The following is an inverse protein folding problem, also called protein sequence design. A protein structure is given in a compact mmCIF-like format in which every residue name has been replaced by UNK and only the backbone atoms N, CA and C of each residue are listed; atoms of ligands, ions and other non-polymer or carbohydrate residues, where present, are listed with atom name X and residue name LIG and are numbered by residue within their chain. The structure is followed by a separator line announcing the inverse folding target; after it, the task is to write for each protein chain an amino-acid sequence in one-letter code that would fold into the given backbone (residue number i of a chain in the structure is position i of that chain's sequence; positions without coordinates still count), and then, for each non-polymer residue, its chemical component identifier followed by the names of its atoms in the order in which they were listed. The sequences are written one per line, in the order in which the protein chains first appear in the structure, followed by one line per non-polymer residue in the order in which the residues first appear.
data_IF_736763243048
#
_entry.id   IF_736763243048
#
_cell.length_a   1.000
_cell.length_b   1.000
_cell.length_c   1.000
_cell.angle_alpha   90.00
_cell.angle_beta   90.00
_cell.angle_gamma   90.00
#
_symmetry.space_group_name_H-M   'P 1'
#
loop_
_entity.id
_entity.type
_entity.pdbx_description
1 polymer ?
#
# COMPACT_ATOMS: atom_id res chain seq x y z
N UNK A 1 20.96 20.28 -6.17
CA UNK A 1 20.76 19.12 -4.94
C UNK A 1 19.64 18.47 -6.12
N UNK A 2 19.97 17.27 -6.53
CA UNK A 2 18.93 16.33 -7.36
C UNK A 2 18.07 16.34 -6.34
N UNK A 3 16.29 16.94 -6.31
CA UNK A 3 14.89 16.22 -5.63
C UNK A 3 15.09 14.82 -6.07
N UNK A 4 15.60 13.68 -5.92
CA UNK A 4 15.09 12.31 -6.20
C UNK A 4 13.80 12.27 -5.45
N UNK A 5 12.65 12.14 -6.44
CA UNK A 5 11.27 11.90 -6.51
C UNK A 5 11.13 10.33 -6.41
N UNK A 6 11.35 9.75 -5.09
CA UNK A 6 11.22 8.22 -5.11
C UNK A 6 10.14 7.69 -5.73
N UNK A 7 10.00 6.92 -6.17
CA UNK A 7 8.66 6.35 -6.90
C UNK A 7 8.80 5.01 -6.13
N UNK A 8 7.56 4.70 -4.60
CA UNK A 8 7.36 3.79 -4.04
C UNK A 8 6.24 2.68 -4.91
N UNK A 9 5.82 1.59 -5.19
CA UNK A 9 4.93 0.60 -5.73
C UNK A 9 4.66 -0.11 -4.22
N UNK A 10 3.05 -0.29 -4.23
CA UNK A 10 2.84 -1.33 -3.18
C UNK A 10 1.82 -1.78 -4.13
N UNK A 11 1.25 -3.83 -3.68
CA UNK A 11 0.99 -4.20 -4.78
C UNK A 11 -0.09 -4.88 -3.23
N UNK A 12 -0.83 -4.98 -3.54
CA UNK A 12 -2.75 -5.83 -2.69
C UNK A 12 -2.85 -7.28 -3.52
N UNK A 13 -2.96 -8.18 -2.82
CA UNK A 13 -3.53 -9.17 -3.42
C UNK A 13 -4.69 -9.83 -2.79
N UNK A 14 -5.66 -9.28 -3.23
CA UNK A 14 -6.71 -9.49 -2.19
C UNK A 14 -7.97 -10.20 -2.31
N UNK A 15 -7.14 -10.98 -3.06
CA UNK A 15 -8.22 -12.75 -3.47
C UNK A 15 -8.30 -13.73 -2.51
N UNK A 16 -6.53 -13.42 -2.26
CA UNK A 16 -5.96 -14.66 -1.71
C UNK A 16 -6.23 -13.99 -0.03
N UNK A 17 -7.04 -15.06 0.24
CA UNK A 17 -7.78 -14.84 2.01
C UNK A 17 -6.44 -15.37 2.89
N UNK A 18 -6.19 -14.32 3.86
CA UNK A 18 -5.16 -14.93 4.79
C UNK A 18 -5.76 -16.49 5.57
N UNK A 19 -5.12 -17.22 5.02
CA UNK A 19 -5.47 -18.83 6.09
C UNK A 19 -4.85 -18.87 7.12
N UNK A 20 -4.64 -19.53 8.30
CA UNK A 20 -4.10 -19.41 9.63
C UNK A 20 -4.38 -20.75 9.48
N UNK A 21 -4.34 -22.02 8.85
CA UNK A 21 -4.64 -23.33 9.25
C UNK A 21 -3.38 -23.59 8.79
N UNK A 22 -2.32 -24.09 9.49
CA UNK A 22 -1.03 -24.72 10.00
C UNK A 22 -0.31 -25.78 9.15
N UNK A 23 -1.42 -26.51 8.74
CA UNK A 23 -1.14 -27.10 7.45
C UNK A 23 -0.63 -26.61 5.81
N UNK A 24 -0.55 -25.99 5.40
CA UNK A 24 0.47 -25.05 4.62
C UNK A 24 1.29 -24.05 4.98
N UNK A 25 2.02 -23.66 4.27
CA UNK A 25 2.86 -22.67 4.19
C UNK A 25 2.62 -21.43 3.95
N UNK A 26 2.06 -20.34 4.94
CA UNK A 26 1.98 -18.59 4.19
C UNK A 26 2.24 -18.71 3.59
N UNK A 27 1.29 -17.85 2.43
CA UNK A 27 1.66 -17.82 1.32
C UNK A 27 2.86 -16.14 1.27
N UNK A 28 2.42 -15.42 2.36
CA UNK A 28 3.00 -13.97 2.90
C UNK A 28 4.31 -14.53 3.48
N UNK A 29 4.99 -15.76 3.70
CA UNK A 29 6.03 -16.22 4.35
C UNK A 29 7.08 -16.79 2.85
N UNK A 30 6.35 -17.35 1.83
CA UNK A 30 7.02 -17.68 0.88
C UNK A 30 7.24 -16.59 0.47
N UNK A 31 6.78 -15.49 -0.03
CA UNK A 31 7.12 -13.86 -0.66
C UNK A 31 8.18 -13.67 0.06
N UNK A 32 8.22 -13.43 1.36
CA UNK A 32 9.09 -12.53 2.29
C UNK A 32 10.52 -14.04 2.01
N UNK A 33 10.67 -14.97 2.16
CA UNK A 33 11.62 -15.76 1.85
C UNK A 33 12.15 -15.84 0.37
N UNK A 34 11.16 -15.29 -0.37
CA UNK A 34 11.93 -15.50 -1.97
C UNK A 34 12.63 -14.12 -1.89
N UNK A 35 12.28 -12.67 -1.77
CA UNK A 35 12.51 -11.85 -1.64
C UNK A 35 14.09 -11.22 -0.97
N UNK A 36 14.35 -12.18 -0.19
CA UNK A 36 15.68 -12.47 0.60
C UNK A 36 16.63 -13.15 0.76
N UNK A 37 15.99 -14.11 -0.62
CA UNK A 37 17.05 -15.31 -1.41
C UNK A 37 17.21 -14.62 -2.90
N UNK A 38 16.40 -14.12 -3.64
CA UNK A 38 16.37 -13.76 -4.92
C UNK A 38 16.47 -11.83 -5.16
N UNK A 39 16.12 -11.42 -4.07
CA UNK A 39 16.03 -9.79 -3.86
C UNK A 39 14.71 -8.88 -4.85
N UNK A 40 14.53 -9.86 -5.08
CA UNK A 40 12.75 -9.72 -6.30
C UNK A 40 11.51 -10.26 -5.47
N UNK A 41 10.48 -9.92 -5.66
CA UNK A 41 9.26 -10.00 -5.22
C UNK A 41 9.12 -11.96 -6.36
N UNK A 42 8.33 -12.57 -5.74
CA UNK A 42 7.82 -13.72 -6.68
C UNK A 42 6.67 -13.69 -7.96
N UNK A 43 5.75 -12.88 -7.55
CA UNK A 43 4.62 -12.64 -8.40
C UNK A 43 5.07 -11.55 -9.77
N UNK A 44 6.14 -10.85 -9.28
CA UNK A 44 6.00 -9.04 -9.91
C UNK A 44 7.39 -9.08 -10.72
N UNK A 45 8.49 -9.92 -10.05
CA UNK A 45 9.78 -9.69 -10.84
C UNK A 45 10.61 -8.20 -10.47
N UNK A 46 9.83 -7.13 -9.26
CA UNK A 46 9.46 -6.36 -9.16
C UNK A 46 10.62 -6.23 -7.39
N UNK A 47 11.68 -5.18 -7.41
CA UNK A 47 12.04 -5.33 -5.79
C UNK A 47 11.04 -4.59 -4.94
N UNK A 48 10.22 -4.26 -4.71
CA UNK A 48 8.47 -3.97 -4.40
C UNK A 48 8.32 -5.22 -3.86
N UNK A 49 7.66 -4.98 -2.43
CA UNK A 49 7.15 -6.21 -1.99
C UNK A 49 5.47 -6.35 -2.06
N UNK A 50 4.64 -7.37 -2.66
CA UNK A 50 3.98 -7.84 -2.69
C UNK A 50 2.90 -7.99 -1.48
N UNK A 51 1.79 -7.59 -1.20
CA UNK A 51 1.25 -7.86 0.11
C UNK A 51 -0.52 -8.43 -0.01
N UNK A 52 -0.35 -9.92 0.35
CA UNK A 52 -1.57 -10.66 0.77
C UNK A 52 -2.37 -10.40 1.62
N UNK A 53 -3.70 -10.18 1.14
CA UNK A 53 -4.57 -9.36 1.67
C UNK A 53 -5.49 -8.00 1.45
N UNK A 54 -6.32 -7.79 1.80
CA UNK A 54 -6.66 -6.02 2.27
C UNK A 54 -5.69 -5.00 2.59
N UNK A 55 -5.86 -4.08 2.34
CA UNK A 55 -5.09 -2.94 3.10
C UNK A 55 -5.24 -2.73 4.01
N UNK A 56 -4.14 -2.41 5.13
CA UNK A 56 -4.83 -2.27 6.43
C UNK A 56 -5.17 -0.71 6.32
N UNK A 57 -5.72 0.22 5.69
CA UNK A 57 -5.79 1.78 5.66
C UNK A 57 -5.32 2.44 6.76
N UNK A 58 -5.89 2.27 7.82
CA UNK A 58 -5.64 3.03 9.45
C UNK A 58 -4.17 2.72 9.18
N UNK A 59 -3.16 2.14 9.55
CA UNK A 59 -2.24 1.70 9.85
C UNK A 59 -1.09 2.24 7.96
N UNK A 60 -1.59 1.98 7.71
CA UNK A 60 -0.81 2.38 6.21
C UNK A 60 -1.12 4.03 6.38
N UNK A 61 -2.08 4.72 6.38
CA UNK A 61 -1.73 6.20 6.65
C UNK A 61 -1.43 6.99 7.81
N UNK A 62 -1.69 6.33 8.77
CA UNK A 62 -0.86 6.72 10.18
C UNK A 62 0.71 6.26 9.70
N UNK A 63 1.29 5.87 9.47
CA UNK A 63 2.14 4.91 8.89
C UNK A 63 3.20 6.28 7.96
N UNK A 64 2.50 6.85 6.67
CA UNK A 64 2.54 7.43 5.47
C UNK A 64 2.76 8.90 6.50
N UNK A 65 1.71 9.35 7.16
CA UNK A 65 1.77 10.46 7.92
C UNK A 65 2.97 10.74 8.62
N UNK A 66 3.45 9.50 9.71
CA UNK A 66 4.42 9.53 10.49
C UNK A 66 6.10 9.62 9.90
N UNK A 67 6.10 9.20 8.72
CA UNK A 67 7.08 9.19 8.01
C UNK A 67 7.36 10.61 7.05
N UNK A 68 6.14 11.84 6.83
CA UNK A 68 6.29 13.02 6.56
C UNK A 68 6.94 14.00 7.02
N UNK A 69 7.77 13.94 8.26
CA UNK A 69 8.27 14.84 8.93
C UNK A 69 8.58 15.94 8.43
N UNK A 70 8.05 17.47 8.27
CA UNK A 70 8.15 18.26 7.08
C UNK A 70 7.24 18.57 6.44
N UNK A 71 6.30 18.06 6.08
CA UNK A 71 5.08 18.46 5.10
C UNK A 71 3.97 18.85 5.61
N UNK A 72 3.41 19.93 5.22
CA UNK A 72 2.81 20.04 5.91
C UNK A 72 1.14 20.07 6.00
N UNK A 73 0.33 19.62 6.90
CA UNK A 73 -1.01 19.10 6.59
C UNK A 73 -2.01 19.90 5.61
N UNK A 74 -2.42 18.70 4.53
CA UNK A 74 -2.63 19.55 3.14
C UNK A 74 -2.21 19.83 1.81
N UNK A 75 -0.50 19.29 2.16
CA UNK A 75 0.13 19.64 0.99
C UNK A 75 0.24 18.41 0.14
N UNK A 76 -0.36 17.06 0.81
CA UNK A 76 -0.10 15.58 0.40
C UNK A 76 -1.53 15.61 -0.50
N UNK A 77 -1.87 15.36 -1.75
CA UNK A 77 -3.21 14.94 -2.37
C UNK A 77 -2.93 13.56 -3.06
N UNK A 78 -3.91 12.91 -2.31
CA UNK A 78 -4.58 11.76 -2.88
C UNK A 78 -5.12 11.17 -3.94
N UNK A 79 -5.26 11.09 -4.96
CA UNK A 79 -5.71 10.09 -6.10
C UNK A 79 -6.00 8.95 -6.03
N UNK A 80 -7.43 8.93 -6.97
CA UNK A 80 -7.61 7.32 -6.13
C UNK A 80 -8.48 7.50 -8.02
N UNK A 81 -8.58 5.55 -8.46
CA UNK A 81 -9.39 5.50 -9.40
C UNK A 81 -9.67 4.06 -8.73
N UNK A 82 -11.07 3.43 -9.23
CA UNK A 82 -11.58 2.40 -8.59
C UNK A 82 -12.93 2.04 -8.42
N UNK A 83 -13.06 0.88 -7.74
CA UNK A 83 -14.76 0.73 -7.38
C UNK A 83 -14.93 1.48 -6.39
N UNK A 84 -16.27 1.94 -6.72
CA UNK A 84 -16.94 2.78 -5.15
C UNK A 84 -16.33 2.61 -3.88
N UNK A 85 -16.52 1.42 -3.07
CA UNK A 85 -16.91 1.09 -1.99
C UNK A 85 -15.14 1.33 -1.64
N UNK A 86 -14.22 1.26 -2.29
CA UNK A 86 -12.48 1.47 -2.17
C UNK A 86 -11.91 3.07 -1.87
N UNK A 87 -13.12 3.90 -3.20
CA UNK A 87 -12.87 5.19 -2.97
C UNK A 87 -13.35 5.85 -1.71
N UNK A 88 -14.19 5.55 -1.46
CA UNK A 88 -15.41 5.90 0.21
C UNK A 88 -14.57 5.72 1.25
N UNK A 89 -13.56 4.40 1.26
CA UNK A 89 -12.87 4.13 2.11
C UNK A 89 -11.72 4.91 1.96
N UNK A 90 -10.88 5.32 1.04
CA UNK A 90 -10.19 5.97 1.01
C UNK A 90 -9.76 7.57 1.98
N UNK A 91 -11.61 8.03 1.00
CA UNK A 91 -11.68 9.82 1.11
C UNK A 91 -11.98 9.81 2.73
N UNK A 92 -12.53 8.56 3.79
CA UNK A 92 -12.77 8.33 4.95
C UNK A 92 -11.55 8.74 5.43
N UNK A 93 -10.44 8.21 4.97
CA UNK A 93 -9.22 8.17 5.73
C UNK A 93 -8.27 9.41 5.24
N UNK A 94 -8.23 9.83 3.88
CA UNK A 94 -7.87 11.21 3.54
C UNK A 94 -8.70 12.42 4.34
N UNK A 95 -10.19 12.24 4.72
CA UNK A 95 -10.65 13.44 5.18
C UNK A 95 -10.36 13.51 7.08
N UNK A 96 -9.46 12.13 7.90
CA UNK A 96 -9.02 11.76 8.69
C UNK A 96 -7.76 12.85 9.05
N UNK A 97 -7.02 12.66 8.08
CA UNK A 97 -5.66 13.47 8.29
C UNK A 97 -5.21 14.22 7.66
N UNK A 98 -6.45 15.14 7.21
CA UNK A 98 -6.43 16.38 6.00
C UNK A 98 -5.33 16.30 5.29
N UNK A 99 -5.92 14.92 4.40
CA UNK A 99 -5.25 14.68 2.84
C UNK A 99 -6.34 15.73 1.68
N UNK A 100 -5.80 15.93 0.86
CA UNK A 100 -6.55 16.47 -0.46
C UNK A 100 -6.72 15.22 -1.15
N UNK A 101 -8.09 15.36 -1.74
CA UNK A 101 -8.74 13.72 -2.06
C UNK A 101 -9.28 13.83 -3.37
N UNK A 102 -8.99 13.55 -4.72
CA UNK A 102 -9.22 13.38 -6.13
C UNK A 102 -9.58 12.06 -6.31
N UNK A 103 -10.64 12.35 -6.88
CA UNK A 103 -11.57 11.00 -7.64
C UNK A 103 -11.32 10.84 -8.97
N UNK A 104 -10.39 9.78 -9.55
CA UNK A 104 -9.97 10.10 -11.26
C UNK A 104 -11.09 9.11 -11.82
N UNK A 105 -11.21 9.30 -13.04
CA UNK A 105 -11.60 8.11 -14.16
C UNK A 105 -10.39 8.60 -14.80
N UNK A 106 -10.21 7.08 -15.78
CA UNK A 106 -9.30 7.23 -16.74
C UNK A 106 -9.41 6.11 -17.87
#
# INVERSE_FOLDING_TARGET
MRNVVSLIFIFFFTDIKHNDNIGNVPLDLVTKIWAQVAGHDIFTTLKTKTYIGRPKWDAFFTNFASSQTGTIENEISVFFCGPSAMGQTVRKHCAAFKFLHYEEKF
#
